data_IF_623448654852
#
_entry.id   IF_623448654852
#
_cell.length_a   1.000
_cell.length_b   1.000
_cell.length_c   1.000
_cell.angle_alpha   90.00
_cell.angle_beta   90.00
_cell.angle_gamma   90.00
#
_symmetry.space_group_name_H-M   'P 1'
#
loop_
_entity.id
_entity.type
_entity.pdbx_description
1 polymer ?
#
# COMPACT_ATOMS: atom_id res chain seq x y z
N UNK A 1 -27.32 21.46 2.99
CA UNK A 1 -26.70 20.87 1.68
C UNK A 1 -25.18 20.78 2.10
N UNK A 2 -25.31 19.03 2.43
CA UNK A 2 -24.43 18.43 2.15
C UNK A 2 -22.74 18.18 0.83
N UNK A 3 -21.71 19.30 0.72
CA UNK A 3 -21.24 19.01 -0.14
C UNK A 3 -20.53 17.58 -0.07
N UNK A 4 -20.46 16.74 -1.25
CA UNK A 4 -20.00 15.81 -1.30
C UNK A 4 -18.81 15.91 -1.82
N UNK A 5 -17.92 15.49 -1.01
CA UNK A 5 -16.45 15.93 -1.38
C UNK A 5 -16.57 14.51 -2.56
N UNK A 6 -16.41 14.79 -3.63
CA UNK A 6 -16.22 13.52 -4.87
C UNK A 6 -14.73 13.05 -4.33
N UNK A 7 -14.00 12.04 -3.87
CA UNK A 7 -13.29 11.09 -3.85
C UNK A 7 -12.33 11.64 -5.01
N UNK A 8 -11.40 12.25 -4.61
CA UNK A 8 -9.88 12.63 -5.93
C UNK A 8 -9.56 11.04 -5.96
N UNK A 9 -10.40 10.55 -7.42
CA UNK A 9 -10.35 9.38 -8.08
C UNK A 9 -8.95 8.91 -8.55
N UNK A 10 -7.55 10.15 -8.30
CA UNK A 10 -6.39 9.41 -9.21
C UNK A 10 -6.40 8.40 -8.52
N UNK A 11 -5.14 7.68 -9.31
CA UNK A 11 -4.97 6.32 -9.06
C UNK A 11 -3.92 6.38 -8.33
N UNK A 12 -3.75 5.96 -6.62
CA UNK A 12 -2.56 5.75 -6.11
C UNK A 12 -1.77 4.49 -6.20
N UNK A 13 -0.50 4.64 -6.00
CA UNK A 13 0.14 3.59 -6.12
C UNK A 13 0.96 2.96 -5.10
N UNK A 14 1.83 1.84 -5.09
CA UNK A 14 2.15 1.39 -3.87
C UNK A 14 3.76 0.66 -4.44
N UNK A 15 4.62 0.50 -3.44
CA UNK A 15 5.83 -0.20 -3.45
C UNK A 15 5.74 -0.98 -2.10
N UNK A 16 5.82 -2.40 -2.05
CA UNK A 16 6.05 -3.10 -0.90
C UNK A 16 7.49 -3.85 -1.01
N UNK A 17 8.37 -3.73 -0.42
CA UNK A 17 9.40 -4.82 -0.45
C UNK A 17 8.97 -5.77 1.03
N UNK A 18 8.97 -6.68 0.46
CA UNK A 18 8.72 -8.03 1.36
C UNK A 18 9.94 -8.27 2.23
N UNK A 19 10.81 -8.45 1.56
CA UNK A 19 12.43 -8.69 2.63
C UNK A 19 12.45 -7.97 3.94
N UNK A 20 12.07 -6.47 3.99
CA UNK A 20 12.33 -5.36 4.71
C UNK A 20 11.06 -5.06 5.43
N UNK A 21 9.83 -5.91 5.44
CA UNK A 21 8.40 -5.50 5.75
C UNK A 21 7.85 -3.82 5.32
N UNK A 22 8.26 -3.36 4.10
CA UNK A 22 8.14 -1.75 4.07
C UNK A 22 7.73 -1.54 2.88
N UNK A 23 7.04 -0.11 3.28
CA UNK A 23 5.77 0.19 2.29
C UNK A 23 5.35 1.29 1.84
N UNK A 24 5.70 2.12 0.53
CA UNK A 24 5.41 3.30 0.12
C UNK A 24 4.28 3.62 -0.50
N UNK A 25 3.94 4.46 -0.90
CA UNK A 25 2.77 5.41 -1.57
C UNK A 25 3.33 6.73 -2.20
N UNK A 26 2.62 6.32 -3.32
CA UNK A 26 2.86 7.22 -4.55
C UNK A 26 1.45 8.39 -5.01
N UNK A 27 1.70 9.15 -6.09
CA UNK A 27 0.47 9.90 -6.28
C UNK A 27 0.09 9.24 -8.10
N UNK A 28 1.43 8.73 -8.33
CA UNK A 28 1.82 7.95 -9.47
C UNK A 28 2.67 6.55 -10.23
N UNK A 29 2.21 6.21 -11.16
CA UNK A 29 3.10 4.88 -11.41
C UNK A 29 4.34 5.30 -11.37
N UNK A 30 4.86 6.30 -12.53
CA UNK A 30 6.44 6.50 -12.50
C UNK A 30 6.97 6.87 -11.70
N UNK A 31 6.77 7.74 -10.32
CA UNK A 31 7.27 7.48 -9.13
C UNK A 31 7.36 6.09 -8.33
N UNK A 32 6.33 5.20 -8.08
CA UNK A 32 6.15 4.09 -7.42
C UNK A 32 7.40 3.09 -8.82
N UNK A 33 7.54 3.31 -9.63
CA UNK A 33 8.27 2.20 -10.65
C UNK A 33 10.03 2.94 -10.47
N UNK A 34 10.02 3.96 -10.28
CA UNK A 34 11.47 4.91 -9.45
C UNK A 34 12.02 4.50 -8.34
N UNK A 35 10.58 4.61 -7.52
CA UNK A 35 11.00 3.60 -6.31
C UNK A 35 11.92 2.34 -6.01
N UNK A 36 10.96 1.31 -6.68
CA UNK A 36 11.32 0.13 -6.97
C UNK A 36 12.16 -0.33 -7.50
N UNK A 37 12.90 0.46 -8.76
CA UNK A 37 14.26 0.50 -9.47
C UNK A 37 15.32 1.03 -8.33
N UNK A 38 15.29 2.38 -7.53
CA UNK A 38 16.20 2.78 -6.67
C UNK A 38 16.09 1.15 -5.49
N UNK A 39 15.19 0.94 -4.94
CA UNK A 39 15.37 -0.24 -3.78
C UNK A 39 16.36 -1.37 -4.59
N UNK A 40 15.68 -2.25 -6.07
CA UNK A 40 16.36 -2.87 -6.84
C UNK A 40 17.85 -2.91 -6.93
N UNK A 41 18.52 -1.20 -6.97
CA UNK A 41 19.98 -1.40 -7.32
C UNK A 41 20.40 -1.03 -5.98
N UNK A 42 20.19 -0.72 -4.59
CA UNK A 42 20.67 -0.69 -3.52
C UNK A 42 20.85 -1.95 -3.09
N UNK A 43 19.93 -3.19 -3.09
CA UNK A 43 19.75 -4.69 -2.72
C UNK A 43 21.30 -4.95 -3.76
N UNK A 44 21.04 -5.04 -4.81
CA UNK A 44 21.75 -5.63 -5.92
C UNK A 44 23.42 -5.00 -5.50
N UNK A 45 23.79 -3.81 -4.96
CA UNK A 45 24.81 -3.38 -4.57
C UNK A 45 25.20 -4.16 -3.55
N UNK A 46 24.13 -4.33 -2.67
CA UNK A 46 24.28 -5.21 -1.39
C UNK A 46 24.87 -6.82 -1.34
N UNK A 47 24.23 -7.21 -2.34
CA UNK A 47 24.68 -8.68 -2.54
C UNK A 47 25.64 -9.41 -3.22
N UNK A 48 26.08 -8.25 -4.42
CA UNK A 48 27.26 -8.22 -5.47
C UNK A 48 26.62 -8.60 -6.08
N UNK A 49 27.11 -8.35 -7.36
CA UNK A 49 26.91 -7.90 -8.79
C UNK A 49 26.69 -9.32 -9.47
N UNK A 50 27.07 -11.08 -8.78
CA UNK A 50 26.82 -12.17 -8.58
C UNK A 50 25.61 -12.86 -8.28
N UNK A 51 25.19 -12.52 -7.61
CA UNK A 51 23.83 -12.85 -6.72
C UNK A 51 22.85 -12.27 -6.65
N UNK A 52 21.51 -12.85 -7.68
CA UNK A 52 20.07 -11.94 -7.17
C UNK A 52 19.71 -13.02 -6.15
N UNK A 53 19.37 -11.62 -5.00
CA UNK A 53 18.71 -12.30 -3.48
C UNK A 53 17.25 -12.34 -4.28
N UNK A 54 16.63 -13.56 -3.52
CA UNK A 54 15.10 -13.95 -3.92
C UNK A 54 14.50 -12.85 -2.93
N UNK A 55 15.13 -12.12 -2.00
CA UNK A 55 14.21 -11.24 -1.56
C UNK A 55 13.83 -10.08 -2.72
N UNK A 56 14.42 -9.87 -4.05
CA UNK A 56 14.46 -8.98 -5.06
C UNK A 56 13.19 -9.18 -5.52
N UNK A 57 12.71 -11.00 -5.79
CA UNK A 57 11.75 -11.23 -6.41
C UNK A 57 10.11 -10.88 -5.67
N UNK A 58 10.82 -10.26 -4.54
CA UNK A 58 8.97 -10.11 -3.37
C UNK A 58 8.89 -8.63 -3.87
N UNK A 59 9.88 -7.60 -4.07
CA UNK A 59 9.08 -6.37 -4.50
C UNK A 59 7.77 -6.30 -5.19
N UNK A 60 7.17 -5.52 -4.87
CA UNK A 60 6.24 -5.50 -5.56
C UNK A 60 5.69 -4.06 -5.81
N UNK A 61 5.48 -3.92 -7.02
CA UNK A 61 4.59 -2.23 -7.92
C UNK A 61 2.90 -2.55 -7.41
N UNK A 62 2.40 -1.92 -7.20
CA UNK A 62 0.68 -2.06 -7.44
C UNK A 62 0.10 -0.96 -7.26
N UNK A 63 -1.09 -0.75 -7.96
CA UNK A 63 -2.20 0.31 -8.37
C UNK A 63 -2.95 0.17 -6.89
N UNK A 64 -3.50 0.73 -6.30
CA UNK A 64 -4.48 1.01 -5.47
C UNK A 64 -5.95 0.73 -6.01
N UNK A 65 -6.74 -0.15 -6.62
CA UNK A 65 -8.05 0.44 -7.24
C UNK A 65 -8.69 0.73 -6.16
N UNK A 66 -8.66 -0.03 -5.27
CA UNK A 66 -9.78 -0.19 -4.15
C UNK A 66 -9.53 -0.01 -2.58
N UNK A 67 -10.09 0.60 -1.72
CA UNK A 67 -9.96 0.87 -0.28
C UNK A 67 -10.95 0.26 0.17
N UNK A 68 -10.72 -0.21 1.52
CA UNK A 68 -11.25 -0.74 2.56
C UNK A 68 -11.13 0.20 4.14
N UNK A 69 -11.86 -0.22 4.58
CA UNK A 69 -11.86 0.08 6.36
C UNK A 69 -12.54 -1.01 7.21
N UNK A 70 -11.82 -1.76 7.92
CA UNK A 70 -12.65 -2.91 8.60
C UNK A 70 -12.45 -2.47 10.29
N UNK A 71 -13.51 -2.04 10.23
CA UNK A 71 -13.81 -2.09 11.82
C UNK A 71 -13.59 -3.45 12.62
N UNK A 72 -12.82 -3.33 13.94
CA UNK A 72 -12.44 -4.30 14.62
C UNK A 72 -13.03 -3.56 16.03
N UNK A 73 -14.54 -3.96 16.71
CA UNK A 73 -15.04 -3.40 17.57
C UNK A 73 -15.01 -4.57 18.63
N UNK A 74 -14.31 -4.38 19.90
CA UNK A 74 -13.92 -4.46 21.33
C UNK A 74 -14.67 -4.26 22.79
N UNK A 75 -14.74 -4.84 23.64
CA UNK A 75 -14.92 -4.59 24.76
C UNK A 75 -14.21 -4.87 26.07
N UNK A 76 -13.63 -4.37 26.96
CA UNK A 76 -12.20 -4.39 27.63
C UNK A 76 -12.89 -3.38 29.13
N UNK A 77 -13.28 -4.27 29.78
CA UNK A 77 -13.20 -3.38 31.40
C UNK A 77 -14.55 -2.39 31.72
N UNK A 78 -15.42 -2.52 30.63
CA UNK A 78 -16.64 -1.92 30.59
C UNK A 78 -16.49 -0.68 29.45
N UNK A 79 -15.24 -0.41 28.96
CA UNK A 79 -14.90 0.59 27.87
C UNK A 79 -15.37 -0.54 26.75
N UNK A 80 -15.97 0.37 25.23
CA UNK A 80 -16.24 -0.01 24.16
C UNK A 80 -14.67 0.09 23.35
N UNK A 81 -13.98 -0.63 22.55
CA UNK A 81 -13.26 0.20 21.90
C UNK A 81 -13.11 -0.41 20.17
N UNK A 82 -12.47 0.82 19.36
CA UNK A 82 -13.11 0.49 17.93
C UNK A 82 -11.62 0.95 17.62
N UNK A 83 -10.93 -0.48 16.62
CA UNK A 83 -10.13 -0.48 15.58
C UNK A 83 -10.58 -0.46 14.02
N UNK A 84 -9.61 0.51 13.32
CA UNK A 84 -9.78 0.68 11.97
C UNK A 84 -9.04 0.19 10.81
N UNK A 85 -9.71 -0.85 10.10
CA UNK A 85 -8.76 -1.87 9.02
C UNK A 85 -8.92 -2.21 7.62
N UNK A 86 -9.62 -3.08 6.64
CA UNK A 86 -10.36 -2.86 5.71
C UNK A 86 -11.75 -3.17 5.02
N UNK A 87 -12.88 -2.28 4.95
CA UNK A 87 -14.41 -1.91 4.04
C UNK A 87 -14.54 -1.16 2.62
N UNK A 88 -14.38 -2.30 1.76
CA UNK A 88 -14.72 -1.64 0.30
C UNK A 88 -15.63 -0.39 0.34
N UNK A 89 -15.09 0.43 -0.40
CA UNK A 89 -15.49 1.84 -1.11
C UNK A 89 -16.47 1.15 -2.14
N UNK A 90 -17.93 1.25 -2.02
CA UNK A 90 -18.54 0.63 -3.13
C UNK A 90 -18.40 1.66 -4.30
N UNK A 91 -18.41 1.13 -5.41
CA UNK A 91 -18.41 1.66 -6.62
C UNK A 91 -20.12 2.04 -7.07
N UNK A 92 -20.34 3.05 -7.20
CA UNK A 92 -22.09 3.10 -7.47
C UNK A 92 -22.98 2.31 -7.50
N UNK A 93 -23.81 1.52 -6.10
CA UNK A 93 -25.11 0.96 -6.72
C UNK A 93 -26.19 1.84 -7.38
N UNK A 94 -26.43 1.60 -8.56
CA UNK A 94 -27.28 2.21 -9.79
C UNK A 94 -28.55 3.32 -8.99
#
# INVERSE_FOLDING_TARGET
MTTETIPDTKPEYFVFNAGNNEYYKFASEEEALRMAREILHDMRDIAGEDTWPPEVEDIRVGVITHRTVITREWEEDGNKYCDFGIQKIAENQP
#
